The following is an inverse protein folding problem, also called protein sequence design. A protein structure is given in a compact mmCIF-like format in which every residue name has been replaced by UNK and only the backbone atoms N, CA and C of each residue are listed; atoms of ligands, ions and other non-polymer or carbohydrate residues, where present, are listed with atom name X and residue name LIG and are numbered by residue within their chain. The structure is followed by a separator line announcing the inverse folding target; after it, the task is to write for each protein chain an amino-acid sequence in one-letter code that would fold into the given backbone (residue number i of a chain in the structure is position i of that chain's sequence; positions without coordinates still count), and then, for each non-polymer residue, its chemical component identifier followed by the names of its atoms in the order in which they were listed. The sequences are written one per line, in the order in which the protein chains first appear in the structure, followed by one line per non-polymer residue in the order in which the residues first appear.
data_IF_425998607281
#
_entry.id   IF_425998607281
#
_cell.length_a   1.000
_cell.length_b   1.000
_cell.length_c   1.000
_cell.angle_alpha   90.00
_cell.angle_beta   90.00
_cell.angle_gamma   90.00
#
_symmetry.space_group_name_H-M   'P 1'
#
loop_
_entity.id
_entity.type
_entity.pdbx_description
1 polymer ?
#
# COMPACT_ATOMS: atom_id res chain seq x y z
N UNK A 1 6.36 14.10 -39.70
CA UNK A 1 6.02 14.08 -38.07
C UNK A 1 5.84 12.92 -37.10
N UNK A 2 6.59 13.11 -35.74
CA UNK A 2 6.12 11.79 -35.24
C UNK A 2 4.78 12.29 -34.64
N UNK A 3 4.12 11.01 -34.94
CA UNK A 3 2.33 11.12 -34.41
C UNK A 3 1.89 10.82 -32.98
N UNK A 4 3.15 10.17 -32.05
CA UNK A 4 3.21 9.54 -31.23
C UNK A 4 3.16 10.92 -30.00
N UNK A 5 3.84 11.63 -30.76
CA UNK A 5 4.17 13.35 -29.52
C UNK A 5 3.26 13.79 -28.54
N UNK A 6 2.37 13.69 -28.84
CA UNK A 6 0.83 13.96 -28.17
C UNK A 6 0.87 13.08 -26.96
N UNK A 7 0.96 11.89 -27.55
CA UNK A 7 0.70 10.66 -26.66
C UNK A 7 2.01 10.73 -25.16
N UNK A 8 2.98 11.34 -25.90
CA UNK A 8 4.42 11.61 -25.04
C UNK A 8 4.23 12.70 -23.93
N UNK A 9 3.69 14.41 -24.67
CA UNK A 9 3.76 14.89 -23.94
C UNK A 9 2.86 14.59 -22.61
N UNK A 10 1.35 14.17 -23.05
CA UNK A 10 0.25 13.97 -21.89
C UNK A 10 0.19 13.34 -21.21
N UNK A 11 1.16 12.04 -21.14
CA UNK A 11 2.04 10.79 -20.12
C UNK A 11 3.01 11.78 -19.55
N UNK A 12 3.91 12.37 -19.90
CA UNK A 12 4.89 13.08 -19.34
C UNK A 12 4.44 13.65 -18.34
N UNK A 13 3.43 14.64 -18.57
CA UNK A 13 2.58 15.72 -17.67
C UNK A 13 2.09 14.55 -16.43
N UNK A 14 1.29 13.45 -16.29
CA UNK A 14 1.07 12.90 -15.84
C UNK A 14 2.18 11.85 -14.63
N UNK A 15 2.83 11.84 -15.16
CA UNK A 15 4.18 11.13 -15.00
C UNK A 15 4.54 12.23 -13.86
N UNK A 16 5.16 13.17 -14.33
CA UNK A 16 5.63 14.39 -13.59
C UNK A 16 4.89 14.58 -12.76
N UNK A 17 3.78 15.14 -12.93
CA UNK A 17 2.93 15.85 -11.41
C UNK A 17 2.48 13.95 -10.40
N UNK A 18 2.61 12.99 -10.90
CA UNK A 18 2.36 11.76 -10.31
C UNK A 18 3.87 11.24 -9.43
N UNK A 19 4.64 11.54 -9.87
CA UNK A 19 6.22 11.56 -9.20
C UNK A 19 5.96 12.88 -7.92
N UNK A 20 5.50 13.93 -8.91
CA UNK A 20 5.69 15.35 -7.56
C UNK A 20 4.59 14.97 -6.28
N UNK A 21 3.41 14.33 -6.45
CA UNK A 21 2.69 14.33 -5.00
C UNK A 21 3.43 12.93 -4.61
N UNK A 22 4.27 11.91 -5.08
CA UNK A 22 4.65 11.17 -4.04
C UNK A 22 6.33 11.65 -3.38
N UNK A 23 6.70 12.80 -4.12
CA UNK A 23 7.58 13.05 -3.49
C UNK A 23 7.09 14.34 -2.02
N UNK A 24 6.45 14.94 -2.29
CA UNK A 24 5.56 16.12 -1.74
C UNK A 24 4.76 15.00 -0.39
N UNK A 25 4.57 13.81 -0.96
CA UNK A 25 3.83 12.79 0.94
C UNK A 25 5.40 12.59 1.34
N UNK A 26 6.61 11.88 0.73
CA UNK A 26 7.58 11.75 1.38
C UNK A 26 8.18 12.88 2.17
N UNK A 27 8.03 14.27 1.47
CA UNK A 27 8.40 15.39 2.27
C UNK A 27 7.73 15.64 3.48
N UNK A 28 6.42 16.14 3.19
CA UNK A 28 5.60 16.74 4.45
C UNK A 28 4.87 15.97 5.00
N UNK A 29 4.56 14.94 4.83
CA UNK A 29 4.09 13.75 5.90
C UNK A 29 5.14 12.94 6.08
N UNK A 30 6.23 12.40 5.72
CA UNK A 30 7.17 10.93 6.67
C UNK A 30 8.48 11.80 6.07
N UNK A 31 8.41 13.04 6.28
CA UNK A 31 10.40 13.64 6.61
C UNK A 31 11.33 13.05 6.09
N UNK A 32 10.91 12.11 5.00
CA UNK A 32 12.05 11.19 4.33
C UNK A 32 13.08 11.94 3.45
N UNK A 33 14.34 12.09 3.72
CA UNK A 33 15.08 12.73 2.95
C UNK A 33 15.42 12.03 1.90
N UNK A 34 15.97 10.67 1.57
CA UNK A 34 16.48 9.68 0.90
C UNK A 34 15.50 9.47 0.11
N UNK A 35 14.33 8.84 0.17
CA UNK A 35 13.01 9.18 -0.79
C UNK A 35 12.47 10.15 -1.35
N UNK A 36 12.69 11.43 -0.40
CA UNK A 36 12.53 12.91 -1.61
C UNK A 36 13.98 12.94 -2.55
N UNK A 37 14.92 12.73 -2.44
CA UNK A 37 16.28 12.60 -3.34
C UNK A 37 15.48 11.96 -4.51
N UNK A 38 15.45 10.88 -4.01
CA UNK A 38 14.81 9.87 -5.41
C UNK A 38 13.67 9.85 -6.34
N UNK A 39 12.99 10.62 -5.74
CA UNK A 39 11.90 10.93 -6.76
C UNK A 39 12.04 12.33 -7.02
N UNK A 40 12.53 13.01 -6.52
CA UNK A 40 13.12 14.35 -7.57
C UNK A 40 13.74 13.59 -8.22
N UNK A 41 15.53 13.20 -8.10
CA UNK A 41 16.29 12.48 -9.49
C UNK A 41 15.47 11.89 -10.45
N UNK A 42 14.00 10.93 -10.11
CA UNK A 42 13.32 10.66 -11.09
C UNK A 42 12.79 11.47 -11.76
N UNK A 43 12.24 12.69 -11.49
CA UNK A 43 11.65 13.83 -12.18
C UNK A 43 12.50 14.64 -13.56
N UNK A 44 13.85 14.24 -12.50
CA UNK A 44 14.47 15.34 -13.75
C UNK A 44 15.73 14.25 -14.70
N UNK A 45 15.77 13.26 -14.41
CA UNK A 45 15.92 11.49 -15.24
C UNK A 45 14.79 11.86 -16.36
N UNK A 46 13.62 11.85 -15.67
CA UNK A 46 12.33 11.75 -17.04
C UNK A 46 12.60 12.69 -18.50
N UNK A 47 13.17 13.92 -17.55
CA UNK A 47 13.14 14.74 -18.79
C UNK A 47 14.58 14.98 -19.10
N UNK A 48 15.17 14.90 -18.76
CA UNK A 48 16.41 14.73 -19.50
C UNK A 48 16.51 13.08 -20.41
N UNK A 49 15.76 12.05 -20.21
CA UNK A 49 15.71 11.14 -21.21
C UNK A 49 14.39 11.58 -22.45
N UNK A 50 13.23 12.16 -22.54
CA UNK A 50 12.92 12.93 -23.15
C UNK A 50 13.66 13.65 -24.12
N UNK A 51 14.60 14.23 -23.46
CA UNK A 51 15.28 15.29 -24.22
C UNK A 51 16.58 15.05 -25.18
N UNK A 52 16.81 13.54 -24.76
CA UNK A 52 17.80 12.95 -25.41
C UNK A 52 17.23 11.76 -26.37
N UNK A 53 16.20 11.42 -26.62
CA UNK A 53 15.75 11.10 -27.47
C UNK A 53 15.06 12.08 -28.62
N UNK A 54 15.94 13.53 -28.91
CA UNK A 54 15.83 14.48 -29.72
C UNK A 54 13.98 15.03 -29.39
N UNK A 55 13.70 15.10 -28.36
CA UNK A 55 12.47 15.78 -28.18
C UNK A 55 12.44 16.66 -26.90
N UNK A 56 12.51 18.32 -27.62
CA UNK A 56 12.64 19.05 -26.99
C UNK A 56 10.91 19.82 -26.71
N UNK A 57 11.04 20.67 -25.85
CA UNK A 57 9.65 21.55 -25.30
C UNK A 57 9.16 22.29 -26.26
N UNK A 58 9.63 22.22 -27.10
CA UNK A 58 8.58 23.50 -28.20
C UNK A 58 8.39 21.97 -28.72
N UNK A 59 8.72 21.32 -29.43
CA UNK A 59 8.12 19.88 -29.87
C UNK A 59 7.02 19.39 -29.49
N UNK A 60 6.66 19.43 -28.12
CA UNK A 60 5.63 18.26 -27.20
C UNK A 60 4.48 19.62 -27.25
N UNK A 61 5.02 20.73 -26.67
CA UNK A 61 4.01 22.28 -26.50
C UNK A 61 3.19 22.41 -27.81
N UNK A 62 4.17 21.88 -29.37
CA UNK A 62 3.35 22.22 -30.78
C UNK A 62 2.31 21.33 -30.99
N UNK A 63 2.74 19.95 -30.12
CA UNK A 63 1.72 18.65 -30.51
C UNK A 63 0.42 18.97 -29.86
N UNK A 64 0.05 19.48 -28.93
CA UNK A 64 -0.61 20.17 -28.04
C UNK A 64 -2.01 20.10 -28.88
N UNK A 65 -3.47 19.27 -28.46
CA UNK A 65 -4.28 19.83 -29.16
C UNK A 65 -5.59 19.58 -27.84
N UNK A 66 -5.67 19.94 -26.81
CA UNK A 66 -6.51 19.99 -25.74
C UNK A 66 -7.64 20.25 -26.34
N UNK A 67 -8.24 21.09 -26.98
CA UNK A 67 -9.46 21.06 -27.58
C UNK A 67 -9.79 20.05 -28.61
N UNK A 68 -8.94 19.44 -29.24
CA UNK A 68 -9.43 18.60 -30.34
C UNK A 68 -9.21 16.88 -29.86
N UNK A 69 -8.83 17.17 -28.14
CA UNK A 69 -8.60 15.67 -27.92
C UNK A 69 -10.27 15.00 -27.05
N UNK A 70 -10.32 13.69 -27.51
CA UNK A 70 -11.34 12.80 -27.83
C UNK A 70 -11.50 12.30 -26.26
N UNK A 71 -12.66 12.76 -25.64
CA UNK A 71 -12.82 12.32 -24.12
C UNK A 71 -12.62 12.96 -23.22
N UNK A 72 -11.79 13.82 -23.02
CA UNK A 72 -12.09 15.17 -22.45
C UNK A 72 -12.72 15.47 -21.75
N UNK A 73 -14.25 15.12 -21.97
CA UNK A 73 -15.28 15.18 -21.33
C UNK A 73 -15.97 13.69 -20.79
N UNK A 74 -15.29 12.49 -21.07
CA UNK A 74 -15.66 11.26 -20.85
C UNK A 74 -15.35 10.93 -18.86
N UNK A 75 -15.90 11.37 -18.44
CA UNK A 75 -15.51 11.12 -17.05
C UNK A 75 -16.19 9.61 -17.03
N UNK A 76 -15.81 8.63 -16.20
CA UNK A 76 -16.10 7.29 -15.70
C UNK A 76 -17.45 7.00 -15.34
N UNK A 77 -18.09 8.58 -15.14
CA UNK A 77 -19.79 7.99 -14.54
C UNK A 77 -20.29 7.69 -15.62
N UNK A 78 -20.62 7.64 -16.98
CA UNK A 78 -21.21 7.51 -17.79
C UNK A 78 -21.32 6.31 -18.30
N UNK A 79 -21.01 5.54 -18.33
CA UNK A 79 -21.13 4.02 -18.86
C UNK A 79 -20.43 2.93 -17.70
N UNK A 80 -21.41 2.16 -17.31
CA UNK A 80 -21.44 0.68 -16.72
C UNK A 80 -20.88 1.19 -15.37
N UNK A 81 -21.86 0.88 -14.80
CA UNK A 81 -22.13 0.28 -13.36
C UNK A 81 -21.27 1.06 -11.91
N UNK A 82 -21.06 2.20 -12.01
CA UNK A 82 -20.76 2.45 -10.16
C UNK A 82 -19.29 2.03 -9.76
N UNK A 83 -18.50 2.70 -10.89
CA UNK A 83 -17.14 2.53 -10.32
C UNK A 83 -16.95 3.69 -10.44
N UNK A 84 -17.05 5.09 -10.38
CA UNK A 84 -16.91 5.91 -10.58
C UNK A 84 -15.15 6.74 -9.79
N UNK A 85 -14.95 7.42 -10.36
CA UNK A 85 -13.30 8.05 -9.47
C UNK A 85 -13.29 7.69 -7.92
N UNK A 86 -13.04 6.61 -7.69
CA UNK A 86 -13.06 6.14 -5.71
C UNK A 86 -12.63 7.41 -5.25
N UNK A 87 -13.51 7.34 -4.53
CA UNK A 87 -13.57 8.70 -3.16
C UNK A 87 -12.04 8.49 -2.40
N UNK A 88 -11.23 9.59 -2.57
CA UNK A 88 -9.87 9.13 -2.36
C UNK A 88 -10.45 9.61 -0.50
N UNK A 89 -9.58 9.13 0.52
CA UNK A 89 -10.45 8.89 1.91
C UNK A 89 -8.99 9.11 3.05
N UNK A 90 -7.80 8.36 2.26
CA UNK A 90 -6.89 8.51 3.04
C UNK A 90 -5.17 8.99 2.07
N UNK A 91 -4.32 9.37 3.13
CA UNK A 91 -2.75 9.43 2.46
C UNK A 91 -2.59 8.14 1.71
N UNK A 92 -2.75 7.33 1.68
CA UNK A 92 -2.58 5.48 1.34
C UNK A 92 -3.57 5.59 -0.08
N UNK A 93 -4.21 6.37 -0.15
CA UNK A 93 -5.15 6.52 -1.08
C UNK A 93 -4.61 7.11 -2.57
N UNK A 94 -4.58 8.32 -2.32
CA UNK A 94 -3.45 9.19 -2.39
C UNK A 94 -2.35 8.58 -3.08
N UNK A 95 -1.62 8.00 -2.38
CA UNK A 95 -0.31 7.18 -2.72
C UNK A 95 -0.61 6.67 -4.13
N UNK A 96 -1.16 5.77 -3.16
CA UNK A 96 -1.45 4.49 -4.32
C UNK A 96 -1.99 4.76 -5.52
N UNK A 97 -3.72 6.07 -5.59
CA UNK A 97 -3.46 6.45 -7.01
C UNK A 97 -2.34 6.87 -7.71
N UNK A 98 -1.39 7.78 -7.32
CA UNK A 98 -0.61 8.22 -7.72
C UNK A 98 0.57 7.37 -8.35
N UNK A 99 0.73 6.76 -7.65
CA UNK A 99 2.26 5.76 -8.15
C UNK A 99 1.28 4.78 -9.28
N UNK A 100 0.20 4.36 -8.98
CA UNK A 100 -0.47 3.67 -10.32
C UNK A 100 -0.64 4.76 -11.87
N UNK A 101 -1.14 5.95 -11.42
CA UNK A 101 -0.94 6.91 -12.94
C UNK A 101 0.34 6.73 -13.27
N UNK A 102 1.50 7.14 -12.19
CA UNK A 102 2.78 7.36 -12.22
C UNK A 102 3.58 5.99 -13.63
N UNK A 103 3.05 5.20 -13.40
CA UNK A 103 3.76 3.68 -13.40
C UNK A 103 2.92 3.83 -14.83
N UNK A 104 1.08 3.56 -14.97
CA UNK A 104 0.85 3.47 -16.63
C UNK A 104 1.47 4.61 -17.47
N UNK A 105 1.54 6.11 -17.44
CA UNK A 105 1.97 7.05 -18.01
C UNK A 105 3.85 6.69 -18.43
N UNK A 106 4.55 6.07 -17.27
CA UNK A 106 5.79 5.88 -17.61
C UNK A 106 5.68 4.80 -18.91
N UNK A 107 4.96 3.68 -18.39
CA UNK A 107 4.86 2.33 -19.46
C UNK A 107 4.34 2.74 -20.66
N UNK A 108 3.71 4.24 -21.27
CA UNK A 108 3.26 4.54 -22.36
C UNK A 108 4.45 5.11 -22.86
N UNK A 109 5.19 6.17 -22.09
CA UNK A 109 6.12 6.93 -22.56
C UNK A 109 7.11 5.56 -22.91
N UNK A 110 7.68 5.05 -22.38
CA UNK A 110 8.85 3.83 -22.17
C UNK A 110 7.89 3.05 -24.18
N UNK A 111 6.52 2.36 -24.40
CA UNK A 111 6.68 2.22 -25.47
C UNK A 111 6.39 2.88 -26.40
N UNK A 112 5.95 3.99 -26.52
CA UNK A 112 6.16 5.32 -27.77
C UNK A 112 7.57 5.51 -27.88
N UNK A 113 8.57 5.19 -27.13
CA UNK A 113 10.06 5.82 -27.68
C UNK A 113 10.88 4.90 -28.30
N UNK A 114 10.02 3.36 -27.95
CA UNK A 114 10.84 2.15 -28.19
C UNK A 114 10.18 2.38 -30.23
N UNK A 115 9.38 3.12 -30.52
CA UNK A 115 9.20 3.32 -31.95
C UNK A 115 10.18 3.81 -32.75
N UNK A 116 11.10 4.57 -32.11
CA UNK A 116 12.03 5.20 -32.28
C UNK A 116 13.29 4.35 -32.90
N UNK A 117 14.29 5.61 -33.51
CA UNK A 117 16.31 5.00 -33.80
C UNK A 117 16.66 5.27 -32.68
N UNK A 118 17.99 4.35 -32.63
CA UNK A 118 18.69 4.11 -31.50
C UNK A 118 18.50 5.24 -30.01
N UNK A 119 18.87 6.88 -30.17
CA UNK A 119 18.61 7.60 -29.17
C UNK A 119 17.23 7.61 -28.69
N UNK A 120 16.25 7.05 -29.11
CA UNK A 120 14.75 7.22 -28.63
C UNK A 120 14.77 5.87 -28.29
N UNK A 121 15.22 4.82 -28.53
CA UNK A 121 15.21 3.28 -27.80
C UNK A 121 16.62 3.38 -26.71
N UNK A 122 17.36 4.19 -26.68
CA UNK A 122 18.03 4.38 -25.11
C UNK A 122 17.27 4.98 -24.25
N UNK A 123 16.84 6.10 -24.62
CA UNK A 123 15.92 7.07 -23.82
C UNK A 123 14.61 6.17 -23.26
N UNK A 124 13.82 5.50 -24.13
CA UNK A 124 12.97 4.26 -23.84
C UNK A 124 13.24 3.27 -22.59
N UNK A 125 14.63 2.56 -22.78
CA UNK A 125 15.52 2.21 -21.57
C UNK A 125 15.91 2.68 -20.60
N UNK A 126 15.72 4.13 -20.53
CA UNK A 126 16.42 4.79 -19.44
C UNK A 126 14.91 5.10 -18.69
N UNK A 127 13.56 5.33 -19.27
CA UNK A 127 12.50 5.42 -19.21
C UNK A 127 11.70 4.12 -17.86
N UNK A 128 12.29 3.23 -18.73
CA UNK A 128 11.84 1.76 -17.89
C UNK A 128 12.99 1.56 -17.02
N UNK A 129 14.09 2.56 -16.43
CA UNK A 129 14.39 2.27 -15.24
C UNK A 129 13.92 3.22 -13.78
N UNK A 130 13.36 4.29 -14.77
CA UNK A 130 12.75 5.42 -14.00
C UNK A 130 11.63 4.77 -13.42
N UNK A 131 10.35 3.99 -13.96
CA UNK A 131 9.25 3.72 -13.76
C UNK A 131 9.94 2.11 -12.85
N UNK A 132 10.57 1.48 -12.78
CA UNK A 132 11.06 0.89 -11.83
C UNK A 132 11.21 1.45 -10.64
N UNK A 133 12.28 2.10 -10.78
CA UNK A 133 12.68 3.23 -9.00
C UNK A 133 11.55 3.90 -8.74
N UNK A 134 10.16 3.78 -9.74
CA UNK A 134 9.28 4.52 -9.25
C UNK A 134 8.05 3.68 -8.30
N UNK A 135 8.25 2.32 -8.70
CA UNK A 135 7.71 1.29 -8.24
C UNK A 135 8.38 0.96 -7.01
N UNK A 136 9.55 0.68 -6.83
CA UNK A 136 9.90 0.54 -5.70
C UNK A 136 9.63 1.76 -4.23
N UNK A 137 10.12 2.91 -4.97
CA UNK A 137 9.93 3.91 -4.09
C UNK A 137 8.19 4.43 -3.61
N UNK A 138 7.36 4.18 -4.39
CA UNK A 138 6.14 3.92 -4.38
C UNK A 138 5.47 2.77 -2.93
N UNK A 139 6.28 1.81 -3.58
CA UNK A 139 6.11 0.59 -2.60
C UNK A 139 6.62 1.02 -1.20
N UNK A 140 7.96 2.09 -0.58
CA UNK A 140 8.35 1.78 0.52
C UNK A 140 7.43 3.43 0.96
N UNK A 141 7.02 4.19 0.47
CA UNK A 141 6.29 5.21 0.70
C UNK A 141 4.72 5.04 1.12
N UNK A 142 4.04 3.42 0.83
CA UNK A 142 3.05 3.67 1.27
C UNK A 142 3.20 2.27 2.72
N UNK A 143 4.28 1.49 2.54
CA UNK A 143 5.13 0.85 4.05
C UNK A 143 5.00 1.88 4.83
N UNK A 144 5.93 3.30 4.38
CA UNK A 144 5.93 3.97 5.60
C UNK A 144 4.73 4.87 6.21
N UNK A 145 3.89 5.14 5.23
CA UNK A 145 2.65 5.58 5.74
C UNK A 145 1.65 4.65 6.63
N UNK A 146 1.90 3.31 6.36
CA UNK A 146 1.36 2.19 7.36
C UNK A 146 0.00 2.09 7.04
N UNK A 147 -0.81 1.28 7.97
CA UNK A 147 -2.18 1.66 7.72
C UNK A 147 -3.08 2.48 8.55
N UNK A 148 -3.71 2.93 7.86
CA UNK A 148 -5.34 3.53 8.80
C UNK A 148 -5.64 2.43 9.69
N UNK A 149 -5.06 1.62 10.17
CA UNK A 149 -5.82 1.19 10.87
C UNK A 149 -4.73 0.52 11.95
N UNK A 150 -3.83 0.87 12.24
CA UNK A 150 -2.83 0.38 13.30
C UNK A 150 -2.92 1.75 14.92
N UNK A 151 -3.43 1.43 15.11
CA UNK A 151 -3.85 1.99 16.48
C UNK A 151 -2.69 1.96 17.96
N UNK A 152 -2.19 2.51 18.20
CA UNK A 152 -1.29 2.13 19.37
C UNK A 152 -2.22 1.61 19.99
N UNK A 153 -2.00 0.60 20.80
CA UNK A 153 -2.89 -0.05 21.85
C UNK A 153 -2.08 0.66 23.08
N UNK A 154 -3.07 0.68 24.10
CA UNK A 154 -2.54 1.32 25.47
C UNK A 154 -2.72 0.24 26.65
N UNK A 155 -3.24 -1.07 26.29
CA UNK A 155 -3.77 -2.28 26.90
C UNK A 155 -3.74 -2.93 26.32
N UNK A 156 -2.64 -3.96 25.79
CA UNK A 156 -2.79 -5.17 25.25
C UNK A 156 -2.72 -6.30 26.27
N UNK A 157 -3.53 -7.31 25.86
CA UNK A 157 -3.74 -8.68 26.95
C UNK A 157 -3.65 -9.67 26.79
N UNK A 158 -3.11 -10.47 26.89
CA UNK A 158 -2.96 -12.30 26.10
C UNK A 158 -3.70 -12.95 27.07
N UNK A 159 -4.57 -13.79 26.59
CA UNK A 159 -5.15 -14.36 27.35
C UNK A 159 -5.22 -15.88 26.38
N UNK A 160 -4.45 -16.96 27.88
CA UNK A 160 -4.31 -18.44 27.63
C UNK A 160 -5.47 -19.01 29.14
N UNK A 161 -5.91 -19.94 28.91
CA UNK A 161 -6.40 -20.82 29.78
C UNK A 161 -5.23 -21.18 31.06
N UNK A 162 -4.59 -21.50 30.18
CA UNK A 162 -3.13 -21.97 31.12
C UNK A 162 -2.77 -21.10 32.17
N UNK A 163 -2.83 -20.07 31.51
CA UNK A 163 -2.35 -18.93 32.48
C UNK A 163 -3.24 -18.07 33.35
N UNK A 164 -4.74 -18.73 33.19
CA UNK A 164 -5.64 -18.28 34.65
C UNK A 164 -6.30 -19.83 34.28
N UNK A 165 -5.63 -20.33 35.98
CA UNK A 165 -6.76 -21.99 36.31
C UNK A 165 -7.50 -21.52 37.06
N UNK A 166 -8.81 -21.78 36.80
CA UNK A 166 -10.19 -22.55 37.73
C UNK A 166 -10.88 -21.36 37.28
N UNK A 167 -10.60 -20.26 36.13
CA UNK A 167 -11.86 -19.36 35.67
C UNK A 167 -12.04 -20.01 34.11
N UNK A 168 -13.32 -19.94 33.65
CA UNK A 168 -13.39 -19.87 32.35
C UNK A 168 -12.93 -18.82 31.40
N UNK A 169 -12.43 -19.18 29.95
CA UNK A 169 -11.41 -17.97 29.34
C UNK A 169 -12.59 -16.61 29.13
N UNK A 170 -14.09 -17.24 28.81
CA UNK A 170 -14.68 -16.10 28.29
C UNK A 170 -14.71 -15.01 29.61
N UNK A 171 -15.09 -15.19 30.63
CA UNK A 171 -15.17 -14.64 32.02
C UNK A 171 -13.98 -13.84 32.14
N UNK A 172 -12.76 -14.36 31.75
CA UNK A 172 -11.23 -13.48 31.93
C UNK A 172 -11.30 -12.54 30.63
N UNK A 173 -12.15 -12.85 29.59
CA UNK A 173 -12.04 -11.70 29.03
C UNK A 173 -12.70 -10.86 28.60
N UNK A 174 -13.99 -10.92 28.96
CA UNK A 174 -15.05 -9.94 29.38
C UNK A 174 -14.28 -9.12 30.82
N UNK A 175 -13.77 -9.64 31.94
CA UNK A 175 -12.99 -9.06 33.00
C UNK A 175 -11.69 -8.20 32.40
N UNK A 176 -11.52 -8.46 31.18
CA UNK A 176 -10.28 -7.92 30.66
C UNK A 176 -10.66 -6.49 29.68
N UNK A 177 -11.26 -7.08 29.37
CA UNK A 177 -12.29 -5.62 28.44
C UNK A 177 -13.03 -4.59 29.63
N UNK A 178 -13.77 -5.22 30.21
CA UNK A 178 -14.25 -4.40 31.83
C UNK A 178 -12.86 -3.27 32.45
N UNK A 179 -11.81 -3.87 32.58
CA UNK A 179 -10.67 -3.21 32.86
C UNK A 179 -10.23 -2.19 32.13
N UNK A 180 -10.40 -2.16 30.56
CA UNK A 180 -10.04 -1.07 29.91
C UNK A 180 -9.09 -1.61 28.79
N UNK A 181 -9.19 -2.87 28.63
CA UNK A 181 -8.45 -3.68 27.63
C UNK A 181 -8.76 -2.95 26.12
N UNK A 182 -7.47 -2.66 25.23
CA UNK A 182 -8.51 -2.22 23.90
C UNK A 182 -7.40 -3.25 22.86
N UNK A 183 -6.81 -4.16 23.26
CA UNK A 183 -6.45 -5.33 22.44
C UNK A 183 -6.52 -6.17 23.35
N UNK A 184 -6.61 -7.33 22.91
CA UNK A 184 -6.98 -8.51 23.65
C UNK A 184 -6.34 -10.01 22.15
N UNK A 185 -5.07 -10.51 22.68
CA UNK A 185 -4.90 -11.69 21.98
C UNK A 185 -4.93 -12.87 22.79
N UNK A 186 -5.39 -14.03 21.86
CA UNK A 186 -6.01 -15.70 21.73
C UNK A 186 -4.93 -16.15 21.56
N UNK A 187 -3.94 -16.70 22.75
CA UNK A 187 -2.79 -17.25 22.54
C UNK A 187 -3.07 -18.93 23.44
N UNK A 188 -3.39 -19.64 22.31
CA UNK A 188 -3.55 -21.02 22.78
C UNK A 188 -3.19 -22.00 21.91
N UNK A 189 -1.67 -22.88 22.24
CA UNK A 189 -1.03 -23.69 21.43
C UNK A 189 -1.62 -24.98 21.50
N UNK A 190 -2.33 -25.29 22.25
CA UNK A 190 -2.82 -26.80 22.32
C UNK A 190 -4.07 -27.49 21.85
N UNK A 191 -5.19 -26.38 21.95
CA UNK A 191 -6.32 -26.49 21.11
C UNK A 191 -6.03 -27.00 19.70
N UNK A 192 -7.33 -28.17 19.54
CA UNK A 192 -7.70 -28.76 18.26
C UNK A 192 -8.20 -26.91 17.26
N UNK A 193 -7.46 -27.26 16.26
CA UNK A 193 -7.62 -26.09 15.27
C UNK A 193 -9.63 -25.70 15.01
N UNK A 194 -10.21 -26.54 15.33
CA UNK A 194 -11.84 -26.53 15.02
C UNK A 194 -12.35 -25.41 16.33
N UNK A 195 -11.54 -26.32 17.74
CA UNK A 195 -12.03 -25.71 19.27
C UNK A 195 -11.15 -23.82 19.19
N UNK A 196 -10.15 -23.82 18.65
CA UNK A 196 -9.29 -22.46 18.55
C UNK A 196 -10.15 -21.64 17.50
N UNK A 197 -10.49 -22.25 16.64
CA UNK A 197 -11.30 -21.32 15.71
C UNK A 197 -12.43 -20.64 16.12
N UNK A 198 -13.86 -21.74 17.01
CA UNK A 198 -14.30 -21.23 17.66
C UNK A 198 -14.15 -20.07 18.72
N UNK A 199 -13.09 -20.38 19.55
CA UNK A 199 -12.61 -19.53 20.46
C UNK A 199 -12.47 -17.96 20.12
N UNK A 200 -12.36 -17.77 19.05
CA UNK A 200 -11.00 -16.93 18.29
C UNK A 200 -12.40 -16.00 17.37
N UNK A 201 -13.59 -17.08 16.95
CA UNK A 201 -14.71 -16.36 16.56
C UNK A 201 -15.42 -15.56 17.94
N UNK A 202 -15.54 -16.34 19.27
CA UNK A 202 -16.41 -15.40 20.37
C UNK A 202 -15.47 -14.35 20.54
N UNK A 203 -14.01 -14.60 20.55
CA UNK A 203 -13.10 -13.11 20.90
C UNK A 203 -13.34 -11.96 19.87
N UNK A 204 -13.42 -12.18 18.56
CA UNK A 204 -13.48 -11.44 17.90
C UNK A 204 -15.18 -10.51 18.34
N UNK A 205 -16.05 -11.28 18.32
CA UNK A 205 -17.53 -11.08 18.66
C UNK A 205 -17.75 -10.06 20.04
N UNK A 206 -16.76 -10.51 21.39
CA UNK A 206 -16.56 -9.61 22.38
C UNK A 206 -15.93 -8.17 22.20
N UNK A 207 -14.58 -8.75 21.64
CA UNK A 207 -13.81 -7.60 21.57
C UNK A 207 -14.40 -6.47 20.45
N UNK A 208 -15.21 -6.57 19.41
CA UNK A 208 -15.78 -5.72 18.94
C UNK A 208 -16.79 -5.13 19.71
N UNK A 209 -17.56 -5.77 20.69
CA UNK A 209 -18.78 -4.97 21.29
C UNK A 209 -18.23 -4.09 22.16
N UNK A 210 -17.10 -4.33 22.71
CA UNK A 210 -16.09 -3.60 23.40
C UNK A 210 -15.56 -2.20 23.03
N UNK A 211 -15.71 -2.47 21.59
CA UNK A 211 -14.78 -1.45 20.49
C UNK A 211 -12.97 -2.02 20.98
N UNK A 212 -12.57 -2.90 21.07
CA UNK A 212 -10.95 -3.45 21.53
C UNK A 212 -10.70 -4.20 20.18
N UNK A 213 -9.34 -4.15 19.66
CA UNK A 213 -9.00 -5.10 18.90
C UNK A 213 -8.90 -6.83 19.28
N UNK A 214 -9.49 -7.59 18.28
CA UNK A 214 -8.71 -9.26 18.48
C UNK A 214 -7.60 -9.47 17.88
N UNK A 215 -6.80 -10.18 18.49
CA UNK A 215 -5.15 -10.83 17.70
C UNK A 215 -5.61 -12.40 17.69
N UNK A 216 -4.80 -12.90 17.39
CA UNK A 216 -4.82 -14.49 17.21
C UNK A 216 -3.32 -14.52 17.02
N UNK A 217 -2.60 -15.47 18.56
CA UNK A 217 -0.94 -16.09 17.90
C UNK A 217 -1.21 -16.71 17.08
N UNK A 218 -0.04 -16.88 16.58
CA UNK A 218 0.98 -18.15 15.67
C UNK A 218 -0.19 -18.14 14.54
N UNK A 219 -1.31 -18.19 14.75
CA UNK A 219 -2.26 -18.88 13.33
C UNK A 219 -2.86 -17.98 12.33
N UNK A 220 -2.08 -17.43 11.53
CA UNK A 220 -2.76 -16.58 10.36
C UNK A 220 -3.87 -17.43 10.11
N UNK A 221 -4.23 -18.55 9.61
CA UNK A 221 -5.13 -19.04 8.93
C UNK A 221 -6.60 -19.15 9.19
N UNK A 222 -5.99 -19.13 10.91
CA UNK A 222 -7.42 -18.63 12.16
C UNK A 222 -7.80 -17.47 12.00
N UNK A 223 -6.83 -16.48 12.30
CA UNK A 223 -7.15 -15.40 12.19
C UNK A 223 -8.34 -14.43 11.15
N UNK A 224 -7.71 -15.09 10.11
CA UNK A 224 -8.31 -14.69 8.37
C UNK A 224 -10.05 -15.44 8.43
N UNK A 225 -9.95 -16.42 9.11
CA UNK A 225 -11.21 -17.44 9.30
C UNK A 225 -12.00 -16.55 10.24
N UNK A 226 -11.73 -16.38 11.45
CA UNK A 226 -12.17 -15.83 12.87
C UNK A 226 -13.00 -14.36 12.60
N UNK A 227 -12.04 -13.23 11.45
CA UNK A 227 -12.35 -12.29 11.52
C UNK A 227 -11.56 -11.32 12.35
N UNK A 228 -10.51 -11.58 12.68
CA UNK A 228 -9.78 -10.86 13.76
C UNK A 228 -9.28 -9.92 12.90
N UNK A 229 -8.87 -9.06 13.67
CA UNK A 229 -8.11 -7.29 13.49
C UNK A 229 -6.49 -7.94 12.74
N UNK A 230 -5.91 -8.63 13.56
CA UNK A 230 -4.77 -8.83 13.29
C UNK A 230 -4.12 -10.67 13.84
N UNK A 231 -2.82 -10.88 13.73
CA UNK A 231 -2.50 -11.72 14.45
C UNK A 231 -1.05 -11.59 14.60
N UNK A 232 -0.70 -12.43 16.19
CA UNK A 232 1.01 -11.51 16.14
C UNK A 232 1.60 -13.06 16.36
N UNK A 233 2.92 -13.29 16.08
CA UNK A 233 3.93 -13.64 15.16
C UNK A 233 4.99 -14.32 16.13
N UNK A 234 5.48 -15.58 16.57
CA UNK A 234 7.00 -15.20 17.26
C UNK A 234 7.80 -15.40 16.65
N UNK A 235 9.06 -15.98 17.34
CA UNK A 235 10.49 -15.61 16.63
C UNK A 235 10.68 -17.11 15.56
N UNK A 236 9.52 -18.37 16.00
CA UNK A 236 9.62 -19.75 15.23
C UNK A 236 8.48 -19.79 14.58
N UNK A 237 7.19 -18.49 14.33
CA UNK A 237 6.67 -18.78 13.45
C UNK A 237 6.87 -18.47 11.97
N UNK A 238 5.05 -18.46 11.04
CA UNK A 238 5.55 -17.59 9.65
C UNK A 238 6.22 -16.10 10.12
N UNK A 239 7.33 -16.23 9.00
CA UNK A 239 7.79 -15.02 9.26
C UNK A 239 6.66 -13.86 8.66
N UNK A 240 6.59 -12.15 9.11
CA UNK A 240 5.79 -11.42 8.63
C UNK A 240 6.13 -11.21 7.24
N UNK A 241 7.22 -11.58 6.37
CA UNK A 241 6.97 -12.13 4.94
C UNK A 241 6.05 -12.49 4.27
N UNK A 242 5.68 -13.87 5.17
CA UNK A 242 5.23 -15.41 4.23
C UNK A 242 3.65 -14.98 5.32
N UNK A 243 3.24 -14.50 6.44
CA UNK A 243 2.04 -13.98 7.00
C UNK A 243 1.52 -13.04 5.96
N UNK A 244 2.26 -12.32 5.31
CA UNK A 244 1.65 -11.12 4.38
C UNK A 244 1.28 -11.94 2.99
N UNK A 245 1.84 -13.04 2.36
CA UNK A 245 1.50 -14.02 1.04
C UNK A 245 0.38 -14.52 1.60
N UNK A 246 -0.12 -15.08 2.78
CA UNK A 246 -1.44 -15.43 3.11
C UNK A 246 -2.54 -14.47 2.91
N UNK A 247 -2.29 -13.35 3.96
CA UNK A 247 -3.62 -12.13 4.57
C UNK A 247 -2.97 -11.21 3.85
N UNK A 248 -1.86 -10.88 2.75
CA UNK A 248 -2.25 -9.63 2.16
C UNK A 248 -2.06 -8.35 3.23
N UNK A 249 -2.75 -7.40 2.86
CA UNK A 249 -3.32 -6.24 3.85
C UNK A 249 -4.23 -6.28 4.61
N UNK A 250 -5.34 -7.29 4.79
CA UNK A 250 -6.86 -7.92 5.63
C UNK A 250 -6.68 -7.98 6.67
N UNK A 251 -5.39 -8.57 7.25
CA UNK A 251 -5.24 -7.92 8.82
C UNK A 251 -4.05 -7.40 8.62
N UNK A 252 -3.96 -7.15 10.41
CA UNK A 252 -2.63 -6.34 11.06
C UNK A 252 -1.63 -7.66 11.35
N UNK A 253 -0.68 -7.50 11.33
CA UNK A 253 0.56 -8.24 11.36
C UNK A 253 1.93 -8.39 12.44
N UNK A 254 1.72 -8.61 13.73
CA UNK A 254 1.97 -8.11 14.67
C UNK A 254 3.36 -9.30 14.50
N UNK A 255 4.73 -8.54 15.48
CA UNK A 255 6.06 -9.51 15.57
C UNK A 255 6.61 -9.41 16.79
N UNK A 256 7.10 -10.21 17.29
CA UNK A 256 7.58 -10.25 18.51
C UNK A 256 9.52 -10.13 18.35
N UNK A 257 9.70 -9.21 18.83
CA UNK A 257 10.97 -8.99 18.78
C UNK A 257 11.88 -8.61 19.99
N UNK A 258 13.10 -9.42 19.73
CA UNK A 258 13.91 -9.65 21.41
C UNK A 258 15.05 -8.76 21.16
N UNK A 259 15.86 -7.91 20.05
CA UNK A 259 16.52 -7.96 20.14
C UNK A 259 16.47 -6.62 18.84
N UNK A 260 17.70 -5.82 18.14
CA UNK A 260 17.73 -4.74 17.69
C UNK A 260 17.43 -4.77 16.00
N UNK A 261 18.15 -5.74 15.56
CA UNK A 261 17.98 -6.49 14.71
C UNK A 261 16.78 -6.77 14.45
#
# INVERSE_FOLDING_TARGET
MRDDLRMIDANLNRASEGLRVLEDVARFVLDHAELVGILKSARHDLRAAITSAGIDGLGLAASRDTPGDIGTGISSREGLGGRGERRRETLHDLCGAAASRTAEALRVIEECLKLGDGPSREAGAAVQGIRYQAYTSASRLLLSLGTDRATQWRLCVLVSERLCPGRPWEALVESVLAGGADCVQLREKNLPDRELLRRAQQLVAMTRAAGAAAFINDRVDIALLSGADGVHLGEEDLSVAGARKLCGGRVLVGASTSSIE
#
